data_IF_457220919148
#
_entry.id   IF_457220919148
#
_cell.length_a   1.000
_cell.length_b   1.000
_cell.length_c   1.000
_cell.angle_alpha   90.00
_cell.angle_beta   90.00
_cell.angle_gamma   90.00
#
_symmetry.space_group_name_H-M   'P 1'
#
loop_
_entity.id
_entity.type
_entity.pdbx_description
1 polymer ?
#
# COMPACT_ATOMS: atom_id res chain seq x y z
N UNK A 1 42.41 58.62 -94.63
CA UNK A 1 41.27 58.26 -93.90
C UNK A 1 40.92 57.64 -92.71
N UNK A 2 40.95 58.70 -91.70
CA UNK A 2 40.92 58.34 -90.42
C UNK A 2 39.90 56.87 -89.66
N UNK A 3 40.49 56.03 -89.07
CA UNK A 3 40.40 55.39 -88.11
C UNK A 3 40.35 55.91 -86.78
N UNK A 4 39.03 56.27 -86.10
CA UNK A 4 39.15 57.06 -84.74
C UNK A 4 38.47 58.21 -84.52
N UNK A 5 37.58 59.07 -85.05
CA UNK A 5 36.99 59.94 -84.71
C UNK A 5 36.01 59.45 -83.46
N UNK A 6 36.15 60.27 -82.14
CA UNK A 6 35.09 60.25 -81.18
C UNK A 6 33.52 59.77 -81.22
N UNK A 7 33.26 60.73 -82.45
CA UNK A 7 31.83 60.36 -83.09
C UNK A 7 31.08 58.94 -83.48
N UNK A 8 32.17 58.65 -83.95
CA UNK A 8 32.09 56.76 -84.25
C UNK A 8 32.07 55.83 -83.17
N UNK A 9 32.93 55.93 -82.03
CA UNK A 9 32.19 55.05 -80.98
C UNK A 9 31.30 55.60 -80.15
N UNK A 10 31.38 56.72 -80.16
CA UNK A 10 29.94 57.28 -79.53
C UNK A 10 28.16 56.97 -80.40
N UNK A 11 28.25 56.89 -81.55
CA UNK A 11 27.44 56.51 -81.86
C UNK A 11 27.39 54.92 -82.33
N UNK A 12 28.21 53.97 -82.56
CA UNK A 12 28.50 52.47 -81.60
C UNK A 12 27.68 52.41 -80.27
N UNK A 13 28.22 53.16 -79.35
CA UNK A 13 28.18 52.77 -78.23
C UNK A 13 26.51 53.25 -77.56
N UNK A 14 26.05 54.31 -78.26
CA UNK A 14 24.38 54.55 -78.62
C UNK A 14 23.52 53.86 -78.90
N UNK A 15 24.33 53.29 -80.53
CA UNK A 15 23.27 52.04 -81.37
C UNK A 15 23.29 50.89 -80.11
N UNK A 16 24.01 50.02 -79.55
CA UNK A 16 24.56 49.56 -78.68
C UNK A 16 23.27 49.62 -77.27
N UNK A 17 23.29 50.92 -77.13
CA UNK A 17 22.38 51.25 -75.77
C UNK A 17 21.25 50.95 -75.92
N UNK A 18 20.67 52.05 -77.30
CA UNK A 18 19.37 51.90 -78.25
C UNK A 18 19.15 50.57 -78.24
N UNK A 19 19.70 49.17 -78.74
CA UNK A 19 19.23 48.12 -78.96
C UNK A 19 18.98 47.07 -77.87
N UNK A 20 20.17 47.64 -76.65
CA UNK A 20 19.72 47.09 -75.56
C UNK A 20 18.56 47.63 -74.29
N UNK A 21 18.19 49.02 -74.45
CA UNK A 21 17.56 49.54 -73.66
C UNK A 21 16.36 50.40 -74.33
N UNK A 22 16.45 51.08 -75.95
CA UNK A 22 15.83 51.32 -76.61
C UNK A 22 14.73 50.80 -76.97
N UNK A 23 15.14 48.85 -77.23
CA UNK A 23 14.00 47.93 -78.15
C UNK A 23 13.11 47.21 -77.04
N UNK A 24 11.84 48.10 -77.02
CA UNK A 24 10.88 46.80 -76.63
C UNK A 24 11.28 45.40 -77.19
N UNK A 25 11.28 45.08 -78.33
CA UNK A 25 11.71 43.70 -78.40
C UNK A 25 12.95 42.89 -77.74
N UNK A 26 13.88 43.41 -77.04
CA UNK A 26 15.01 43.16 -76.30
C UNK A 26 14.17 42.66 -74.54
N UNK A 27 13.54 44.20 -74.49
CA UNK A 27 12.96 44.02 -73.41
C UNK A 27 11.94 42.56 -72.81
N UNK A 28 10.61 42.34 -74.02
CA UNK A 28 10.21 42.00 -74.13
C UNK A 28 11.01 40.55 -74.44
N UNK A 29 11.73 40.13 -74.83
CA UNK A 29 12.29 38.51 -75.08
C UNK A 29 12.97 38.23 -74.16
N UNK A 30 13.54 39.35 -73.16
CA UNK A 30 13.83 38.81 -71.71
C UNK A 30 12.58 38.56 -71.07
N UNK A 31 11.77 38.90 -70.69
CA UNK A 31 10.36 39.20 -70.18
C UNK A 31 10.13 37.59 -70.30
N UNK A 32 9.66 37.01 -71.95
CA UNK A 32 9.04 35.86 -71.87
C UNK A 32 9.90 34.61 -71.74
N UNK A 33 11.80 34.89 -72.14
CA UNK A 33 12.62 33.87 -71.68
C UNK A 33 12.57 33.56 -69.96
N UNK A 34 12.46 35.16 -68.85
CA UNK A 34 12.84 34.73 -67.94
C UNK A 34 11.19 34.17 -67.08
N UNK A 35 10.19 34.02 -67.91
CA UNK A 35 8.81 33.88 -67.32
C UNK A 35 9.11 32.29 -67.99
N UNK A 36 9.48 31.58 -68.64
CA UNK A 36 10.03 30.73 -69.21
C UNK A 36 10.67 29.79 -68.27
N UNK A 37 11.61 30.01 -68.02
CA UNK A 37 12.64 30.17 -67.13
C UNK A 37 12.16 29.76 -65.58
N UNK A 38 11.59 30.97 -65.15
CA UNK A 38 10.33 30.43 -64.07
C UNK A 38 9.32 29.71 -63.88
N UNK A 39 8.42 29.60 -64.74
CA UNK A 39 7.91 28.37 -65.43
C UNK A 39 8.51 26.92 -65.31
N UNK A 40 9.46 26.80 -65.79
CA UNK A 40 10.51 25.57 -65.66
C UNK A 40 11.03 25.27 -64.08
N UNK A 41 11.12 26.22 -63.44
CA UNK A 41 11.87 26.18 -62.09
C UNK A 41 10.58 25.65 -61.32
N UNK A 42 9.61 26.40 -61.50
CA UNK A 42 7.95 26.56 -60.69
C UNK A 42 7.54 24.81 -61.08
N UNK A 43 7.55 24.14 -62.27
CA UNK A 43 7.16 23.10 -62.47
C UNK A 43 8.03 22.20 -61.50
N UNK A 44 9.39 22.16 -61.74
CA UNK A 44 10.45 21.35 -61.36
C UNK A 44 11.01 21.31 -59.68
N UNK A 45 11.10 22.29 -58.95
CA UNK A 45 10.92 22.89 -57.81
C UNK A 45 9.78 22.59 -56.81
N UNK A 46 8.62 23.30 -57.58
CA UNK A 46 7.36 23.25 -56.86
C UNK A 46 6.33 21.82 -56.95
N UNK A 47 6.14 21.53 -58.24
CA UNK A 47 5.56 20.31 -58.45
C UNK A 47 6.78 18.81 -58.10
N UNK A 48 6.00 18.10 -56.79
CA UNK A 48 6.84 17.09 -56.93
C UNK A 48 6.10 15.92 -58.17
N UNK A 49 7.75 15.23 -58.72
CA UNK A 49 7.67 14.30 -60.09
C UNK A 49 6.61 12.96 -58.87
N UNK A 50 4.85 12.86 -59.32
CA UNK A 50 4.55 12.22 -58.26
C UNK A 50 4.59 11.54 -57.19
N UNK A 51 3.78 12.32 -56.33
CA UNK A 51 3.22 12.13 -54.48
C UNK A 51 2.92 10.74 -54.74
N UNK A 52 4.31 9.84 -54.28
CA UNK A 52 3.65 8.71 -53.97
C UNK A 52 2.25 8.61 -52.36
N UNK A 53 1.11 8.47 -53.26
CA UNK A 53 0.10 9.01 -52.12
C UNK A 53 -0.21 7.72 -51.82
N UNK A 54 0.14 6.65 -52.13
CA UNK A 54 0.39 5.36 -51.23
C UNK A 54 1.15 5.30 -50.29
N UNK A 55 2.54 5.17 -50.19
CA UNK A 55 3.38 5.92 -49.25
C UNK A 55 3.15 6.67 -48.34
N UNK A 56 2.23 7.64 -48.63
CA UNK A 56 1.99 8.76 -47.82
C UNK A 56 1.07 8.44 -46.73
N UNK A 57 0.03 7.53 -47.26
CA UNK A 57 -1.05 7.11 -46.80
C UNK A 57 -0.91 6.11 -45.85
N UNK A 58 0.14 5.52 -46.12
CA UNK A 58 0.20 4.10 -45.48
C UNK A 58 1.42 4.42 -44.38
N UNK A 59 2.74 6.03 -44.53
CA UNK A 59 3.11 6.79 -43.30
C UNK A 59 1.99 7.07 -42.40
N UNK A 60 0.77 7.64 -42.89
CA UNK A 60 0.17 8.35 -42.27
C UNK A 60 -0.89 7.73 -41.57
N UNK A 61 -0.94 6.19 -42.07
CA UNK A 61 -1.17 5.42 -40.79
C UNK A 61 -0.66 5.06 -40.02
N UNK A 62 0.51 4.07 -40.21
CA UNK A 62 1.05 3.83 -39.49
C UNK A 62 1.63 4.97 -38.56
N UNK A 63 2.05 6.09 -38.40
CA UNK A 63 1.70 7.43 -37.95
C UNK A 63 0.73 7.60 -36.55
N UNK A 64 -0.49 7.33 -36.95
CA UNK A 64 -1.38 7.48 -36.59
C UNK A 64 -1.82 6.16 -35.88
N UNK A 65 -1.59 5.03 -35.97
CA UNK A 65 -1.42 4.17 -35.24
C UNK A 65 -0.62 4.09 -33.99
N UNK A 66 0.60 4.63 -34.03
CA UNK A 66 1.48 4.71 -33.14
C UNK A 66 1.57 5.92 -31.73
N UNK A 67 0.80 7.31 -32.95
CA UNK A 67 -0.17 7.99 -31.61
C UNK A 67 -1.19 7.20 -30.62
N UNK A 68 -1.67 6.59 -31.63
CA UNK A 68 -2.78 5.33 -30.81
C UNK A 68 -2.37 4.56 -29.25
N UNK A 69 -0.88 3.88 -29.96
CA UNK A 69 -0.69 2.84 -28.71
C UNK A 69 0.62 4.13 -28.15
N UNK A 70 0.88 5.06 -28.04
CA UNK A 70 1.48 6.13 -27.31
C UNK A 70 0.34 6.72 -26.25
N UNK A 71 -0.84 7.28 -26.97
CA UNK A 71 -1.69 7.30 -26.50
C UNK A 71 -2.52 6.51 -25.07
N UNK A 72 -2.37 5.30 -25.49
CA UNK A 72 -2.79 4.26 -24.20
C UNK A 72 -1.58 4.08 -23.33
N UNK A 73 -0.24 4.11 -23.56
CA UNK A 73 1.19 3.72 -22.66
C UNK A 73 0.60 5.22 -22.24
N UNK A 74 0.45 6.20 -23.04
CA UNK A 74 0.82 7.54 -21.83
C UNK A 74 -0.42 7.45 -20.61
N UNK A 75 -2.09 6.89 -21.31
CA UNK A 75 -3.11 6.63 -19.90
C UNK A 75 -2.14 6.01 -19.15
N UNK A 76 -1.78 4.53 -19.28
CA UNK A 76 -1.59 3.60 -18.23
C UNK A 76 -0.33 4.23 -17.23
N UNK A 77 0.70 4.28 -17.85
CA UNK A 77 1.67 5.79 -17.08
C UNK A 77 0.85 6.43 -16.43
N UNK A 78 -0.23 6.77 -16.28
CA UNK A 78 -1.32 8.30 -15.65
C UNK A 78 -1.60 7.83 -14.47
N UNK A 79 -2.29 6.48 -14.74
CA UNK A 79 -2.56 5.88 -13.78
C UNK A 79 -1.88 5.02 -12.81
N UNK A 80 -1.06 4.03 -13.29
CA UNK A 80 0.08 3.80 -12.59
C UNK A 80 0.67 4.87 -11.70
N UNK A 81 0.99 5.82 -12.26
CA UNK A 81 1.61 6.83 -11.25
C UNK A 81 0.40 7.83 -10.26
N UNK A 82 -0.99 7.59 -10.05
CA UNK A 82 -2.10 7.98 -9.29
C UNK A 82 -1.98 6.60 -8.57
N UNK A 83 -1.63 5.45 -8.84
CA UNK A 83 -1.76 4.29 -8.25
C UNK A 83 -0.27 4.47 -6.84
N UNK A 84 0.97 4.94 -7.39
CA UNK A 84 1.74 4.59 -6.59
C UNK A 84 1.93 5.96 -5.59
N UNK A 85 1.35 7.01 -6.11
CA UNK A 85 1.30 8.06 -5.40
C UNK A 85 0.04 8.03 -4.26
N UNK A 86 -1.11 7.11 -4.54
CA UNK A 86 -1.70 6.71 -3.40
C UNK A 86 -1.05 5.83 -2.48
N UNK A 87 -0.13 4.73 -3.03
CA UNK A 87 0.44 3.93 -2.20
C UNK A 87 1.61 4.47 -1.21
N UNK A 88 2.25 5.48 -2.20
CA UNK A 88 3.25 6.67 -1.63
C UNK A 88 2.43 7.40 -0.19
N UNK A 89 1.56 7.71 -0.43
CA UNK A 89 0.70 8.59 0.56
C UNK A 89 0.03 7.50 2.09
N UNK A 90 -0.20 6.36 1.38
CA UNK A 90 -0.50 5.65 2.45
C UNK A 90 0.63 5.13 3.17
N UNK A 91 1.55 4.62 2.53
CA UNK A 91 3.45 4.63 3.35
C UNK A 91 3.51 5.76 4.34
N UNK A 92 3.28 7.19 3.99
CA UNK A 92 3.63 8.36 4.53
C UNK A 92 2.45 8.33 5.87
N UNK A 93 1.47 7.79 5.60
CA UNK A 93 0.34 7.68 6.70
C UNK A 93 0.50 6.93 8.11
N UNK A 94 1.28 5.69 7.39
CA UNK A 94 1.50 4.63 8.43
C UNK A 94 2.78 5.01 9.36
N UNK A 95 3.80 5.46 8.37
CA UNK A 95 4.74 6.13 8.99
C UNK A 95 4.84 6.96 10.15
N UNK A 96 3.75 7.91 9.70
CA UNK A 96 3.95 9.28 10.88
C UNK A 96 2.76 8.48 12.56
N UNK A 97 1.74 7.15 11.64
CA UNK A 97 1.44 6.80 13.12
C UNK A 97 2.25 6.05 14.07
N UNK A 98 3.32 5.30 13.46
CA UNK A 98 4.48 4.78 14.10
C UNK A 98 5.22 5.50 14.67
N UNK A 99 5.61 6.42 14.25
CA UNK A 99 6.15 7.85 14.65
C UNK A 99 5.89 8.38 16.11
N UNK A 100 4.80 8.23 15.76
CA UNK A 100 3.37 9.13 17.10
C UNK A 100 3.79 7.69 18.12
N UNK A 101 3.39 6.26 17.91
CA UNK A 101 3.31 5.28 18.82
C UNK A 101 4.58 5.12 19.17
N UNK A 102 5.81 5.87 19.03
CA UNK A 102 7.30 5.68 19.41
C UNK A 102 7.29 6.70 20.37
N UNK A 103 6.29 7.53 20.10
CA UNK A 103 6.79 9.07 20.92
C UNK A 103 5.81 8.40 22.18
N UNK A 104 4.87 7.91 21.95
CA UNK A 104 3.73 7.66 23.26
C UNK A 104 4.67 6.52 24.38
N UNK A 105 5.69 4.79 23.32
CA UNK A 105 6.33 4.58 24.38
C UNK A 105 7.63 4.98 24.89
N UNK A 106 8.00 6.27 24.29
CA UNK A 106 9.30 6.87 24.35
C UNK A 106 8.45 7.67 26.52
N UNK A 107 7.83 8.73 26.11
CA UNK A 107 7.11 8.94 26.96
C UNK A 107 6.60 7.86 27.91
N UNK A 108 6.28 7.08 27.95
CA UNK A 108 5.88 5.48 29.08
C UNK A 108 6.82 5.13 29.38
N UNK A 109 8.03 5.16 28.88
CA UNK A 109 9.38 4.66 29.44
C UNK A 109 9.62 5.78 30.54
N UNK A 110 9.68 6.51 30.34
CA UNK A 110 10.19 8.28 30.82
C UNK A 110 9.31 7.94 32.05
N UNK A 111 8.18 7.85 31.81
CA UNK A 111 7.23 8.31 33.10
C UNK A 111 7.75 6.59 34.06
N UNK A 112 7.98 5.23 33.99
CA UNK A 112 8.16 4.38 34.55
C UNK A 112 9.81 4.34 35.16
N UNK A 113 10.60 4.97 34.12
CA UNK A 113 12.01 5.55 34.72
C UNK A 113 11.94 6.12 36.07
N UNK A 114 11.31 7.03 35.64
CA UNK A 114 11.04 8.26 37.15
C UNK A 114 9.82 7.87 38.20
N UNK A 115 9.23 6.71 37.63
CA UNK A 115 8.41 5.84 38.53
C UNK A 115 9.72 4.90 39.41
N UNK A 116 10.23 4.26 38.64
CA UNK A 116 11.74 3.37 39.73
C UNK A 116 12.39 4.20 40.12
N UNK A 117 12.64 5.17 39.99
CA UNK A 117 13.68 5.95 40.52
C UNK A 117 12.81 6.47 41.99
N UNK A 118 11.58 7.07 41.65
CA UNK A 118 11.04 7.18 43.33
C UNK A 118 10.69 6.12 43.95
N UNK A 119 10.82 5.04 43.66
CA UNK A 119 10.61 3.48 44.52
C UNK A 119 11.86 3.14 45.26
N UNK A 120 12.93 3.77 44.19
CA UNK A 120 14.15 3.16 45.35
C UNK A 120 14.60 4.51 45.99
N UNK A 121 14.50 5.33 45.94
CA UNK A 121 14.32 6.63 46.53
C UNK A 121 13.44 6.08 48.04
N UNK A 122 12.58 6.11 47.86
CA UNK A 122 10.80 5.10 49.05
C UNK A 122 11.90 3.86 49.14
N UNK A 123 12.57 3.20 48.61
CA UNK A 123 13.27 1.80 49.69
C UNK A 123 14.60 2.08 50.22
N UNK A 124 15.30 3.53 49.79
CA UNK A 124 16.25 4.11 50.26
C UNK A 124 16.60 4.86 51.32
N UNK A 125 14.63 5.26 51.56
CA UNK A 125 14.57 6.72 53.05
C UNK A 125 13.94 5.90 53.97
N UNK A 126 13.48 4.03 53.31
CA UNK A 126 12.75 3.19 54.33
C UNK A 126 14.01 2.81 55.14
N UNK A 127 13.52 2.92 56.73
CA UNK A 127 14.16 2.69 57.60
C UNK A 127 15.28 1.22 57.38
N UNK A 128 16.65 0.83 56.82
CA UNK A 128 17.26 -0.12 56.73
C UNK A 128 16.59 -1.00 57.98
N UNK A 129 16.18 -2.15 57.92
CA UNK A 129 15.63 -2.95 58.90
C UNK A 129 17.29 -2.72 59.86
N UNK A 130 16.55 -2.24 61.24
CA UNK A 130 17.28 -2.26 61.73
C UNK A 130 16.75 -3.44 62.66
N UNK A 131 17.65 -4.43 63.70
CA UNK A 131 17.70 -5.11 64.18
C UNK A 131 16.69 -4.67 65.52
N UNK A 132 15.36 -4.06 65.40
CA UNK A 132 14.51 -4.13 66.43
C UNK A 132 14.21 -5.46 67.16
N UNK A 133 14.69 -5.15 68.55
CA UNK A 133 14.55 -6.45 69.03
C UNK A 133 12.99 -6.43 69.32
N UNK A 134 12.69 -7.83 69.27
CA UNK A 134 10.84 -8.38 68.96
C UNK A 134 9.92 -7.99 70.62
N UNK A 135 10.58 -7.51 71.43
CA UNK A 135 9.65 -7.09 72.43
C UNK A 135 8.70 -6.64 72.25
N UNK A 136 8.30 -5.64 71.38
CA UNK A 136 6.95 -4.85 71.13
C UNK A 136 6.00 -5.82 70.00
N UNK A 137 6.71 -6.66 69.38
CA UNK A 137 6.01 -7.63 68.43
C UNK A 137 5.22 -9.32 69.28
N UNK A 138 6.23 -9.47 70.06
CA UNK A 138 6.10 -10.49 70.79
C UNK A 138 4.90 -10.35 71.79
N UNK A 139 4.91 -8.98 72.00
CA UNK A 139 4.20 -8.46 73.34
C UNK A 139 2.41 -8.09 72.65
N UNK A 140 2.65 -7.82 71.42
CA UNK A 140 1.17 -7.54 70.64
C UNK A 140 0.87 -8.86 70.14
N UNK A 141 1.65 -9.88 69.63
CA UNK A 141 1.38 -11.27 69.40
C UNK A 141 0.71 -11.86 70.78
N UNK A 142 1.46 -11.76 72.27
CA UNK A 142 0.21 -12.53 73.06
C UNK A 142 -1.14 -11.31 73.43
N UNK A 143 -0.93 -10.54 73.17
CA UNK A 143 -2.19 -9.45 73.44
C UNK A 143 -3.30 -10.21 72.23
N UNK A 144 -2.91 -10.75 71.08
CA UNK A 144 -3.87 -10.88 70.15
C UNK A 144 -4.16 -12.36 70.05
N UNK A 145 -3.14 -12.85 70.79
CA UNK A 145 -3.26 -14.51 71.23
C UNK A 145 -4.63 -14.57 72.26
N UNK A 146 -4.29 -13.91 73.40
CA UNK A 146 -5.45 -13.55 74.47
C UNK A 146 -6.75 -12.95 73.96
N UNK A 147 -6.58 -12.04 73.13
CA UNK A 147 -7.55 -11.97 72.21
C UNK A 147 -8.53 -13.06 71.33
N UNK A 148 -7.67 -14.05 70.62
CA UNK A 148 -7.99 -14.86 69.94
C UNK A 148 -9.37 -15.75 71.27
N UNK A 149 -8.22 -16.22 72.02
CA UNK A 149 -8.65 -17.29 73.12
C UNK A 149 -10.20 -16.67 73.77
N UNK A 150 -10.31 -15.29 73.97
CA UNK A 150 -11.46 -14.58 74.56
C UNK A 150 -12.56 -14.66 73.54
N UNK A 151 -12.29 -14.68 71.94
CA UNK A 151 -13.04 -14.49 70.96
C UNK A 151 -13.28 -16.06 70.40
N UNK A 152 -12.72 -17.40 71.20
CA UNK A 152 -12.94 -18.30 70.63
C UNK A 152 -13.76 -19.09 72.04
N UNK A 153 -13.75 -18.72 72.71
CA UNK A 153 -14.72 -18.62 74.25
C UNK A 153 -16.14 -18.19 73.52
N UNK A 154 -16.06 -16.78 73.70
CA UNK A 154 -17.26 -16.08 72.97
C UNK A 154 -17.65 -16.36 71.49
N UNK A 155 -17.53 -17.18 70.75
CA UNK A 155 -17.40 -18.07 69.69
C UNK A 155 -18.45 -19.27 69.98
N UNK A 156 -17.48 -20.00 70.80
CA UNK A 156 -18.35 -21.23 72.16
C UNK A 156 -19.57 -21.21 72.62
N UNK A 157 -19.47 -20.04 73.37
CA UNK A 157 -20.64 -19.34 74.13
C UNK A 157 -22.17 -18.77 73.18
N UNK A 158 -21.58 -18.51 72.29
CA UNK A 158 -22.53 -18.12 71.20
C UNK A 158 -22.89 -19.34 70.35
N UNK A 159 -22.04 -19.94 70.11
CA UNK A 159 -22.80 -21.55 69.15
C UNK A 159 -23.40 -21.94 70.36
N UNK A 160 -23.02 -22.19 71.69
CA UNK A 160 -23.99 -22.89 72.36
C UNK A 160 -25.66 -22.33 72.63
N UNK A 161 -25.16 -20.85 72.54
CA UNK A 161 -26.62 -19.55 72.41
C UNK A 161 -27.44 -19.92 71.47
N UNK A 162 -26.52 -20.32 70.13
CA UNK A 162 -27.18 -20.39 68.75
C UNK A 162 -28.06 -21.56 68.48
N UNK A 163 -27.17 -23.22 69.36
CA UNK A 163 -27.48 -23.95 69.22
C UNK A 163 -29.06 -24.42 70.11
N UNK A 164 -29.07 -23.47 71.26
CA UNK A 164 -30.25 -23.15 72.11
C UNK A 164 -31.55 -22.17 71.62
N UNK A 165 -30.99 -21.62 70.21
CA UNK A 165 -32.11 -20.64 69.43
C UNK A 165 -31.83 -20.96 67.61
N UNK A 166 -32.79 -21.67 67.69
CA UNK A 166 -32.91 -22.27 65.84
C UNK A 166 -33.67 -21.15 65.73
N UNK A 167 -32.51 -20.41 65.04
CA UNK A 167 -33.00 -19.68 63.72
C UNK A 167 -31.51 -18.57 63.11
N UNK A 168 -30.95 -19.13 62.08
CA UNK A 168 -30.22 -18.36 61.29
C UNK A 168 -30.73 -17.22 60.86
N UNK A 169 -29.99 -15.99 60.07
CA UNK A 169 -30.35 -15.36 59.35
C UNK A 169 -28.69 -15.37 58.60
N UNK A 170 -28.65 -16.50 57.60
CA UNK A 170 -27.55 -16.43 56.86
C UNK A 170 -28.13 -15.18 55.74
N UNK A 171 -27.74 -14.64 55.21
CA UNK A 171 -28.07 -13.95 53.88
C UNK A 171 -27.77 -14.43 52.60
N UNK A 172 -28.94 -14.59 51.72
CA UNK A 172 -29.04 -14.71 50.62
C UNK A 172 -28.16 -14.57 49.51
N UNK A 173 -26.99 -14.77 49.13
CA UNK A 173 -26.71 -14.76 47.98
C UNK A 173 -27.58 -15.48 46.84
N UNK A 174 -28.22 -15.35 46.13
CA UNK A 174 -29.09 -15.82 45.02
C UNK A 174 -28.50 -17.00 44.59
N UNK A 175 -28.71 -18.19 44.93
CA UNK A 175 -28.12 -19.59 45.01
C UNK A 175 -28.25 -19.96 42.75
N UNK A 176 -29.59 -19.00 42.37
CA UNK A 176 -29.34 -19.16 40.78
C UNK A 176 -28.49 -18.42 40.13
N UNK A 177 -27.84 -17.62 41.12
CA UNK A 177 -27.04 -16.74 39.52
C UNK A 177 -25.77 -17.09 39.50
N UNK A 178 -24.97 -18.28 40.35
CA UNK A 178 -24.03 -19.51 40.38
C UNK A 178 -24.07 -20.44 39.65
N UNK A 179 -24.95 -21.64 39.44
CA UNK A 179 -25.14 -21.93 38.07
C UNK A 179 -25.64 -21.09 36.70
N UNK A 180 -26.10 -20.05 36.71
CA UNK A 180 -26.32 -19.28 35.40
C UNK A 180 -24.64 -18.98 34.80
N UNK A 181 -24.27 -18.34 35.82
CA UNK A 181 -22.80 -17.88 35.15
C UNK A 181 -21.79 -19.21 34.75
N UNK A 182 -21.97 -20.22 35.70
CA UNK A 182 -21.23 -21.48 35.30
C UNK A 182 -21.74 -22.36 34.01
N UNK A 183 -22.97 -21.74 33.27
CA UNK A 183 -23.42 -22.30 32.10
C UNK A 183 -22.59 -20.96 30.57
N UNK A 184 -22.99 -19.69 31.29
CA UNK A 184 -22.17 -18.97 30.70
C UNK A 184 -21.35 -19.14 30.21
N UNK A 185 -20.08 -19.56 31.18
CA UNK A 185 -18.57 -19.75 31.33
C UNK A 185 -18.42 -20.43 30.46
N UNK A 186 -19.48 -21.58 30.37
CA UNK A 186 -19.30 -22.96 29.86
C UNK A 186 -19.57 -22.64 28.15
N UNK A 187 -20.82 -22.30 28.15
CA UNK A 187 -20.69 -21.87 26.28
C UNK A 187 -20.25 -21.09 26.46
N UNK A 188 -19.06 -19.53 26.64
CA UNK A 188 -17.85 -19.06 25.93
C UNK A 188 -16.88 -20.22 25.71
N UNK A 189 -16.55 -21.05 26.94
CA UNK A 189 -15.51 -21.77 26.45
C UNK A 189 -15.53 -22.87 25.30
N UNK A 190 -16.43 -23.31 25.40
CA UNK A 190 -16.95 -23.77 23.98
C UNK A 190 -16.90 -23.40 22.89
N UNK A 191 -17.69 -21.78 23.09
CA UNK A 191 -17.49 -21.10 21.61
C UNK A 191 -15.64 -21.26 21.20
N UNK A 192 -15.03 -20.59 22.59
CA UNK A 192 -13.49 -20.35 22.43
C UNK A 192 -13.14 -21.07 21.95
N UNK A 193 -13.12 -21.99 22.26
CA UNK A 193 -12.23 -23.74 21.56
C UNK A 193 -12.64 -24.04 20.22
N UNK A 194 -14.11 -23.88 19.96
CA UNK A 194 -14.52 -23.62 18.40
C UNK A 194 -13.92 -22.90 17.15
N UNK A 195 -14.09 -21.22 17.97
CA UNK A 195 -13.40 -20.56 17.07
C UNK A 195 -11.59 -20.31 17.05
N UNK A 196 -10.87 -21.40 18.25
CA UNK A 196 -9.12 -21.77 18.25
C UNK A 196 -8.99 -22.83 16.94
N UNK A 197 -10.16 -23.68 16.92
CA UNK A 197 -9.89 -24.82 16.04
C UNK A 197 -10.41 -24.39 14.64
N UNK A 198 -10.87 -23.26 14.77
CA UNK A 198 -11.18 -22.45 13.46
C UNK A 198 -10.11 -21.54 12.64
N UNK A 199 -9.71 -21.05 13.47
CA UNK A 199 -8.39 -20.49 13.29
C UNK A 199 -7.10 -21.43 12.75
N UNK A 200 -7.06 -22.45 13.56
CA UNK A 200 -5.63 -23.52 13.67
C UNK A 200 -6.10 -24.24 11.50
N UNK A 201 -7.31 -24.46 11.81
CA UNK A 201 -7.86 -24.94 10.09
C UNK A 201 -7.57 -24.02 9.05
N UNK A 202 -7.61 -22.52 9.73
CA UNK A 202 -7.77 -21.83 8.38
C UNK A 202 -6.50 -20.95 8.09
N UNK A 203 -5.30 -21.59 9.33
CA UNK A 203 -3.75 -21.05 9.38
C UNK A 203 -3.46 -22.29 8.49
N UNK A 204 -3.79 -23.39 8.71
CA UNK A 204 -2.95 -24.11 7.67
C UNK A 204 -3.68 -24.70 6.07
N UNK A 205 -4.87 -23.81 5.95
CA UNK A 205 -5.54 -23.63 4.63
C UNK A 205 -4.59 -22.19 4.26
N UNK A 206 -4.31 -21.18 4.67
CA UNK A 206 -3.47 -20.09 4.62
C UNK A 206 -2.02 -20.59 3.88
N UNK A 207 -1.33 -21.29 4.51
CA UNK A 207 -0.02 -22.07 4.42
C UNK A 207 -0.03 -22.78 3.13
N UNK A 208 -1.05 -23.35 2.87
CA UNK A 208 -1.38 -23.80 1.79
C UNK A 208 -1.78 -23.39 0.65
N UNK A 209 -2.37 -22.84 0.39
CA UNK A 209 -2.55 -21.57 -0.91
C UNK A 209 -1.44 -20.65 -0.91
N UNK A 210 -0.11 -20.51 0.20
CA UNK A 210 0.53 -19.83 -0.21
C UNK A 210 1.75 -20.20 -1.20
N UNK A 211 1.53 -21.95 -0.15
CA UNK A 211 2.41 -22.63 -1.12
C UNK A 211 1.89 -23.23 -2.41
N UNK A 212 0.79 -23.22 -2.81
CA UNK A 212 -0.10 -23.13 -3.88
C UNK A 212 0.21 -22.23 -5.25
N UNK A 213 0.21 -20.21 -4.66
CA UNK A 213 0.86 -19.38 -4.95
C UNK A 213 2.77 -19.45 -5.33
N UNK A 214 3.35 -20.04 -4.88
CA UNK A 214 4.57 -20.18 -5.36
C UNK A 214 4.90 -20.62 -5.97
N UNK A 215 3.83 -22.06 -6.50
CA UNK A 215 4.11 -23.05 -7.46
C UNK A 215 3.38 -22.40 -8.62
N UNK A 216 2.77 -21.82 -8.40
CA UNK A 216 1.55 -21.11 -9.96
C UNK A 216 3.03 -19.67 -10.90
N UNK A 217 3.54 -19.40 -10.04
CA UNK A 217 4.79 -18.47 -10.02
C UNK A 217 5.29 -19.64 -10.79
N UNK A 218 5.98 -20.02 -10.42
CA UNK A 218 7.04 -20.91 -11.21
C UNK A 218 6.10 -21.68 -12.05
N UNK A 219 5.14 -22.19 -12.28
CA UNK A 219 4.05 -22.92 -13.57
C UNK A 219 4.12 -21.62 -14.46
N UNK A 220 3.87 -20.20 -14.09
CA UNK A 220 3.69 -19.42 -15.22
C UNK A 220 4.67 -18.85 -15.20
N UNK A 221 6.36 -18.61 -14.86
CA UNK A 221 7.35 -18.80 -15.34
C UNK A 221 7.87 -19.68 -16.32
N UNK A 222 7.52 -20.88 -16.56
CA UNK A 222 8.13 -22.33 -17.11
C UNK A 222 7.12 -22.19 -18.38
N UNK A 223 5.66 -21.37 -18.05
CA UNK A 223 4.92 -21.58 -19.06
C UNK A 223 4.82 -21.17 -20.69
N UNK A 224 4.05 -21.52 -21.79
CA UNK A 224 4.64 -20.81 -23.08
C UNK A 224 3.95 -19.58 -24.00
N UNK A 225 3.59 -18.94 -22.29
CA UNK A 225 2.97 -17.74 -22.61
C UNK A 225 3.96 -16.66 -22.99
N UNK A 226 3.64 -15.44 -24.12
CA UNK A 226 4.11 -14.52 -24.19
C UNK A 226 4.91 -13.61 -22.67
N UNK A 227 6.23 -12.97 -22.68
CA UNK A 227 6.88 -12.64 -21.82
C UNK A 227 6.16 -11.89 -21.16
N UNK A 228 5.19 -10.85 -21.96
CA UNK A 228 3.92 -9.73 -21.42
C UNK A 228 3.13 -10.73 -19.94
N UNK A 229 2.29 -11.32 -20.69
CA UNK A 229 1.07 -12.19 -20.18
C UNK A 229 1.72 -12.85 -19.40
N UNK A 230 2.93 -13.68 -18.93
CA UNK A 230 3.69 -14.11 -17.88
C UNK A 230 4.11 -13.01 -16.55
N UNK A 231 4.98 -11.55 -17.03
CA UNK A 231 4.98 -10.68 -15.78
C UNK A 231 3.29 -9.88 -15.30
N UNK A 232 2.35 -10.12 -16.34
CA UNK A 232 0.74 -9.88 -15.75
C UNK A 232 0.39 -10.71 -14.93
N UNK A 233 0.81 -12.03 -15.27
CA UNK A 233 0.04 -13.01 -14.42
C UNK A 233 0.84 -13.45 -12.88
N UNK A 234 2.50 -13.07 -13.25
CA UNK A 234 3.06 -13.60 -11.83
C UNK A 234 2.83 -11.96 -11.05
N UNK A 235 2.50 -10.56 -11.96
CA UNK A 235 2.54 -9.85 -10.69
C UNK A 235 1.17 -9.31 -9.94
N UNK A 236 -0.06 -10.42 -10.81
CA UNK A 236 -1.15 -10.22 -10.12
C UNK A 236 -1.39 -11.53 -9.12
N UNK A 237 -0.60 -12.84 -9.07
CA UNK A 237 -0.51 -13.74 -8.06
C UNK A 237 0.81 -13.16 -7.06
N UNK A 238 1.23 -12.31 -7.33
CA UNK A 238 2.53 -11.72 -5.95
C UNK A 238 1.61 -10.53 -5.23
N UNK A 239 0.43 -10.29 -6.13
CA UNK A 239 -0.36 -8.91 -5.37
C UNK A 239 -1.14 -9.72 -4.71
N UNK A 240 -2.11 -10.91 -5.05
CA UNK A 240 -2.88 -11.25 -3.89
C UNK A 240 -2.00 -12.21 -3.06
N UNK A 241 -0.96 -13.21 -3.11
CA UNK A 241 0.11 -13.31 -1.67
C UNK A 241 0.28 -12.33 -1.01
N UNK A 242 0.38 -11.12 -1.36
CA UNK A 242 0.88 -9.79 -0.43
C UNK A 242 0.07 -9.71 0.46
N UNK A 243 -1.69 -9.27 -0.22
CA UNK A 243 -2.68 -9.31 0.23
C UNK A 243 -3.25 -9.90 1.42
N UNK A 244 -2.89 -11.42 1.65
CA UNK A 244 -3.07 -12.38 2.19
C UNK A 244 -2.07 -12.17 3.48
N UNK A 245 -0.89 -12.32 2.68
CA UNK A 245 0.12 -11.61 4.05
C UNK A 245 -0.04 -10.53 4.96
N UNK A 246 -0.98 -9.65 4.47
CA UNK A 246 -1.33 -8.77 4.79
C UNK A 246 -2.39 -9.15 6.13
N UNK A 247 -3.23 -9.93 5.97
CA UNK A 247 -4.95 -10.21 6.27
C UNK A 247 -4.26 -11.33 7.31
N UNK A 248 -3.34 -11.70 7.40
CA UNK A 248 -2.44 -12.78 8.63
C UNK A 248 -2.09 -12.23 9.45
N UNK A 249 -1.02 -10.96 9.21
CA UNK A 249 -0.62 -10.01 9.74
C UNK A 249 -1.32 -9.08 11.15
N UNK A 250 -2.25 -8.53 10.19
CA UNK A 250 -2.86 -7.55 11.00
C UNK A 250 -3.66 -8.26 12.41
N UNK A 251 -3.44 -9.66 12.54
CA UNK A 251 -3.89 -10.40 13.63
C UNK A 251 -3.06 -10.65 14.69
N UNK A 252 -1.48 -10.04 14.26
CA UNK A 252 -0.24 -10.25 15.49
C UNK A 252 -0.98 -9.69 16.52
N UNK A 253 -1.51 -7.71 15.96
CA UNK A 253 -1.72 -6.74 17.15
C UNK A 253 -2.70 -6.07 17.22
N UNK A 254 -4.20 -7.03 17.19
CA UNK A 254 -5.44 -6.81 17.11
C UNK A 254 -5.96 -7.64 18.87
N UNK A 255 -5.78 -6.19 19.78
CA UNK A 255 -6.50 -7.17 20.86
C UNK A 255 -7.89 -6.39 20.88
N UNK A 256 -8.74 -6.84 19.91
CA UNK A 256 -10.14 -6.23 19.86
C UNK A 256 -11.14 -7.40 19.25
N UNK A 257 -11.95 -7.91 20.04
CA UNK A 257 -13.13 -8.45 20.13
C UNK A 257 -13.58 -8.67 18.43
N UNK A 258 -13.57 -9.70 17.95
CA UNK A 258 -14.28 -10.46 16.39
C UNK A 258 -13.27 -9.94 15.38
N UNK A 259 -12.51 -10.27 14.57
CA UNK A 259 -12.66 -10.67 13.04
C UNK A 259 -12.03 -11.78 12.56
N UNK A 260 -12.13 -12.82 13.27
CA UNK A 260 -11.66 -14.06 13.09
C UNK A 260 -12.99 -15.06 12.09
N UNK A 261 -14.02 -14.41 11.61
CA UNK A 261 -14.98 -15.24 11.02
C UNK A 261 -14.66 -14.45 9.29
N UNK A 262 -14.48 -13.23 9.31
CA UNK A 262 -14.24 -12.89 7.43
C UNK A 262 -13.10 -13.02 7.65
N UNK A 263 -11.78 -13.32 8.04
CA UNK A 263 -11.04 -14.06 7.54
C UNK A 263 -11.59 -15.89 6.65
N UNK A 264 -11.67 -15.87 7.18
CA UNK A 264 -12.38 -17.18 6.72
C UNK A 264 -12.93 -17.48 5.49
N UNK A 265 -14.12 -16.43 5.49
CA UNK A 265 -14.38 -16.01 3.70
C UNK A 265 -13.42 -15.52 2.75
N UNK A 266 -12.48 -14.65 3.37
CA UNK A 266 -11.55 -14.27 2.41
C UNK A 266 -10.65 -15.10 1.94
N UNK A 267 -10.03 -16.03 2.45
CA UNK A 267 -9.31 -17.45 2.06
C UNK A 267 -9.96 -18.21 1.45
N UNK A 268 -11.32 -18.80 1.57
CA UNK A 268 -11.88 -19.31 0.60
C UNK A 268 -11.96 -18.52 -0.59
N UNK A 269 -12.37 -17.21 -0.95
CA UNK A 269 -12.39 -16.47 -2.04
C UNK A 269 -11.07 -16.52 -2.42
N UNK A 270 -9.77 -15.87 -1.92
CA UNK A 270 -8.41 -16.57 -2.53
C UNK A 270 -8.21 -17.79 -2.92
N UNK A 271 -8.92 -18.89 -2.54
CA UNK A 271 -8.67 -20.28 -3.04
C UNK A 271 -9.53 -20.82 -4.65
N UNK A 272 -10.78 -19.68 -4.35
CA UNK A 272 -11.69 -19.52 -5.74
C UNK A 272 -10.60 -18.86 -6.91
N UNK A 273 -10.04 -17.58 -6.48
CA UNK A 273 -9.36 -17.01 -7.48
C UNK A 273 -7.92 -17.98 -8.07
N UNK A 274 -7.17 -18.82 -7.18
CA UNK A 274 -6.05 -19.49 -7.29
C UNK A 274 -6.68 -20.44 -8.59
N UNK A 275 -7.97 -21.13 -8.26
CA UNK A 275 -8.34 -22.50 -8.89
C UNK A 275 -8.18 -21.66 -10.90
N UNK A 276 -9.09 -20.39 -10.60
CA UNK A 276 -9.03 -19.61 -11.79
C UNK A 276 -8.47 -19.46 -12.59
N UNK A 277 -6.83 -18.69 -11.81
CA UNK A 277 -5.80 -18.53 -12.08
C UNK A 277 -4.97 -19.64 -12.76
N UNK A 278 -5.03 -21.12 -12.23
CA UNK A 278 -4.52 -22.36 -12.35
C UNK A 278 -5.16 -23.16 -13.84
N UNK A 279 -6.76 -22.61 -13.79
CA UNK A 279 -7.59 -22.62 -15.52
C UNK A 279 -6.60 -21.78 -16.29
N UNK A 280 -6.81 -20.40 -16.20
CA UNK A 280 -6.21 -19.64 -17.18
C UNK A 280 -4.55 -20.25 -17.56
N UNK A 281 -4.03 -21.03 -16.55
CA UNK A 281 -2.68 -21.28 -17.00
C UNK A 281 -2.95 -22.42 -18.12
N UNK A 282 -3.63 -23.81 -17.99
CA UNK A 282 -3.47 -24.94 -18.75
C UNK A 282 -4.65 -25.02 -19.92
N UNK A 283 -5.31 -23.79 -19.87
CA UNK A 283 -5.41 -23.04 -21.50
C UNK A 283 -4.82 -22.08 -22.42
#
# INVERSE_FOLDING_TARGET
>A
MGFGSASTFGNLLQLLTDIFFGSIWSSLLYVVGFVVVLSVIGYYVISPVDPDLVALRDELKGSKDESKTSKEELQKLEVENKKLNEFVSEKEESLTALEGELEVIKAEIGERETSIALMEEQLKAGPAATPVTDTSSVEKIKMKDALIESLETEIADLRLAAEGSTRSPTATVDDSIVPELSRKLSEAQTKWEDLSRRAETASEVSDSVISDLVELISQVESSNQSDGGKKALVSLIESLGRSMTRVARDIGDSHGEAPKVEMIGAIIMVNEIVDTIKKMVRE
#
